data_IF_791230926309
#
_entry.id   IF_791230926309
#
_cell.length_a   1.000
_cell.length_b   1.000
_cell.length_c   1.000
_cell.angle_alpha   90.00
_cell.angle_beta   90.00
_cell.angle_gamma   90.00
#
_symmetry.space_group_name_H-M   'P 1'
#
loop_
_entity.id
_entity.type
_entity.pdbx_description
1 polymer ?
#
# COMPACT_ATOMS: atom_id res chain seq x y z
N UNK A 1 11.12 -16.00 -2.33
CA UNK A 1 10.37 -15.16 -3.22
C UNK A 1 9.23 -14.57 -2.39
N UNK A 2 9.08 -13.57 -2.70
CA UNK A 2 8.65 -12.42 -1.75
C UNK A 2 6.43 -13.04 -1.95
N UNK A 3 5.73 -14.04 -1.25
CA UNK A 3 4.16 -14.05 -1.50
C UNK A 3 3.78 -13.16 -2.28
N UNK A 4 3.92 -11.87 -2.00
CA UNK A 4 3.32 -10.66 -2.37
C UNK A 4 3.02 -10.27 -3.69
N UNK A 5 5.19 -10.32 -4.29
CA UNK A 5 5.39 -9.82 -5.79
C UNK A 5 4.58 -11.35 -6.84
N UNK A 6 4.92 -12.45 -6.00
CA UNK A 6 3.93 -13.33 -7.15
C UNK A 6 2.64 -13.28 -6.79
N UNK A 7 1.77 -12.95 -5.90
CA UNK A 7 0.46 -12.50 -6.04
C UNK A 7 -0.22 -11.40 -7.13
N UNK A 8 0.96 -10.80 -7.13
CA UNK A 8 0.61 -9.32 -8.05
C UNK A 8 1.20 -9.27 -9.40
N UNK A 9 2.68 -9.60 -9.34
CA UNK A 9 3.47 -9.59 -10.82
C UNK A 9 3.24 -11.45 -11.50
N UNK A 10 2.80 -12.23 -10.86
CA UNK A 10 2.81 -13.33 -11.05
C UNK A 10 3.91 -14.16 -10.47
N UNK A 11 4.30 -15.70 -10.95
CA UNK A 11 5.39 -16.53 -10.59
C UNK A 11 6.53 -16.66 -11.62
N UNK A 12 7.56 -16.37 -11.97
CA UNK A 12 9.21 -16.29 -11.90
C UNK A 12 9.89 -16.91 -12.06
N UNK A 13 10.81 -17.45 -12.54
CA UNK A 13 11.92 -18.15 -11.98
C UNK A 13 13.09 -17.07 -12.01
N UNK A 14 13.00 -15.52 -12.05
CA UNK A 14 13.92 -14.69 -11.70
C UNK A 14 14.35 -14.24 -10.21
N UNK A 15 15.34 -14.15 -10.27
CA UNK A 15 15.70 -14.04 -8.60
C UNK A 15 15.91 -12.33 -8.95
N UNK A 16 15.53 -11.42 -8.28
CA UNK A 16 15.71 -10.04 -9.01
C UNK A 16 16.99 -9.74 -7.97
N UNK A 17 17.87 -8.62 -8.00
CA UNK A 17 19.25 -7.95 -7.48
C UNK A 17 18.70 -6.69 -7.13
N UNK A 18 17.61 -6.16 -6.47
CA UNK A 18 17.19 -4.90 -6.09
C UNK A 18 17.90 -4.02 -5.72
N UNK A 19 19.58 -4.14 -4.81
CA UNK A 19 20.22 -3.07 -4.51
C UNK A 19 21.17 -2.75 -5.73
N UNK A 20 21.15 -3.63 -6.93
CA UNK A 20 22.57 -3.37 -8.01
C UNK A 20 21.18 -2.28 -8.94
N UNK A 21 19.62 -2.52 -8.92
CA UNK A 21 18.84 -1.81 -9.83
C UNK A 21 18.98 -0.55 -9.06
N UNK A 22 18.79 0.23 -7.71
CA UNK A 22 18.39 1.06 -6.72
C UNK A 22 19.61 1.81 -6.77
N UNK A 23 20.84 0.87 -7.14
CA UNK A 23 22.17 1.76 -6.77
C UNK A 23 22.61 2.56 -8.17
N UNK A 24 21.72 2.31 -9.59
CA UNK A 24 22.48 2.32 -10.96
C UNK A 24 21.37 3.67 -11.17
N UNK A 25 21.56 4.48 -11.73
CA UNK A 25 20.76 5.53 -11.40
C UNK A 25 20.38 5.86 -13.41
N UNK A 26 20.84 5.12 -14.23
CA UNK A 26 20.88 4.55 -15.64
C UNK A 26 20.41 2.92 -15.94
N UNK A 27 19.94 2.28 -14.65
CA UNK A 27 19.52 1.06 -15.39
C UNK A 27 17.93 1.79 -15.78
N UNK A 28 17.57 0.97 -16.71
CA UNK A 28 16.25 0.88 -17.73
C UNK A 28 15.76 -0.88 -17.68
N UNK A 29 14.36 -0.71 -17.13
CA UNK A 29 13.49 -1.82 -17.70
C UNK A 29 13.48 -2.33 -18.72
N UNK A 30 13.63 -3.28 -19.34
CA UNK A 30 13.18 -4.05 -20.32
C UNK A 30 11.89 -4.23 -20.83
N UNK A 31 11.33 -3.77 -21.41
CA UNK A 31 9.89 -4.49 -21.92
C UNK A 31 9.45 -5.94 -21.88
N UNK A 32 8.70 -6.86 -21.47
CA UNK A 32 8.78 -8.40 -21.58
C UNK A 32 7.16 -8.34 -22.68
N UNK A 33 7.46 -8.78 -23.89
CA UNK A 33 6.08 -8.71 -24.76
C UNK A 33 5.46 -9.69 -24.36
N UNK A 34 5.24 -10.45 -23.71
CA UNK A 34 4.37 -12.06 -23.01
C UNK A 34 4.16 -11.45 -21.32
N UNK A 35 4.80 -10.69 -20.64
CA UNK A 35 4.22 -10.06 -19.97
C UNK A 35 2.53 -8.82 -20.08
N UNK A 36 1.53 -9.42 -19.24
CA UNK A 36 -0.08 -8.59 -19.41
C UNK A 36 0.55 -6.75 -18.40
N UNK A 37 0.12 -5.82 -19.01
CA UNK A 37 0.98 -4.64 -18.29
C UNK A 37 0.02 -4.65 -16.86
N UNK A 38 0.88 -4.07 -15.81
CA UNK A 38 -0.23 -3.88 -14.66
C UNK A 38 -0.33 -2.64 -13.86
N UNK A 39 -0.71 -2.00 -13.54
CA UNK A 39 -1.43 -0.98 -12.77
C UNK A 39 -0.85 -0.86 -11.66
N UNK A 40 -0.22 -0.23 -10.79
CA UNK A 40 0.70 0.09 -9.46
C UNK A 40 0.11 1.31 -9.29
N UNK A 41 -0.42 0.91 -7.37
CA UNK A 41 -0.64 2.15 -7.05
C UNK A 41 0.76 2.37 -5.97
N UNK A 42 1.10 3.41 -5.49
CA UNK A 42 1.37 4.10 -3.96
C UNK A 42 0.85 4.57 -2.72
N UNK A 43 1.13 4.87 -1.75
CA UNK A 43 0.42 5.28 -0.34
C UNK A 43 -0.24 6.58 -1.08
N UNK A 44 0.39 7.32 -2.26
CA UNK A 44 -0.05 8.79 -2.45
C UNK A 44 -0.85 8.76 -3.22
N UNK A 45 -0.96 7.79 -3.78
CA UNK A 45 -1.92 7.67 -5.05
C UNK A 45 -1.66 8.22 -6.40
N UNK A 46 -0.10 8.18 -6.51
CA UNK A 46 0.46 7.61 -7.88
C UNK A 46 0.41 6.62 -8.47
N UNK A 47 0.25 6.55 -9.71
CA UNK A 47 0.30 5.13 -10.41
C UNK A 47 1.21 4.99 -11.60
N UNK A 48 1.60 3.98 -11.89
CA UNK A 48 2.38 3.46 -12.56
C UNK A 48 1.97 2.26 -13.60
N UNK A 49 2.33 2.08 -15.01
CA UNK A 49 1.76 0.99 -15.56
C UNK A 49 3.23 -0.03 -16.14
N UNK A 50 3.65 -0.96 -15.07
CA UNK A 50 4.60 -1.61 -15.23
C UNK A 50 4.44 -3.11 -16.80
N UNK A 51 5.35 -3.09 -17.54
CA UNK A 51 5.61 -4.16 -18.83
C UNK A 51 6.58 -5.19 -18.88
N UNK A 52 7.02 -5.23 -17.46
CA UNK A 52 7.93 -6.67 -17.33
C UNK A 52 7.56 -6.76 -15.84
N UNK A 53 8.36 -8.22 -15.57
CA UNK A 53 8.43 -9.14 -14.41
C UNK A 53 9.24 -8.34 -13.41
N UNK A 54 10.40 -7.97 -13.95
CA UNK A 54 11.53 -7.33 -13.03
C UNK A 54 11.31 -5.75 -12.59
N UNK A 55 10.69 -5.21 -13.04
CA UNK A 55 10.02 -4.05 -13.11
C UNK A 55 8.78 -4.16 -12.31
N UNK A 56 7.52 -4.98 -12.38
CA UNK A 56 6.88 -5.46 -11.41
C UNK A 56 7.56 -5.60 -9.80
N UNK A 57 8.04 -6.52 -9.72
CA UNK A 57 8.49 -6.53 -8.60
C UNK A 57 9.45 -5.73 -8.01
N UNK A 58 10.31 -4.72 -8.72
CA UNK A 58 10.50 -3.65 -8.31
C UNK A 58 10.02 -2.73 -7.39
N UNK A 59 8.63 -2.17 -8.00
CA UNK A 59 7.97 -1.32 -7.47
C UNK A 59 7.26 -1.94 -6.34
N UNK A 60 6.68 -3.48 -6.49
CA UNK A 60 6.35 -4.06 -4.99
C UNK A 60 7.00 -4.34 -3.69
N UNK A 61 8.02 -4.41 -4.13
CA UNK A 61 9.66 -4.39 -3.51
C UNK A 61 9.62 -3.10 -2.93
N UNK A 62 9.49 -1.91 -3.34
CA UNK A 62 9.22 -0.62 -2.77
C UNK A 62 8.14 -0.34 -2.34
N UNK A 63 6.87 -0.80 -2.35
CA UNK A 63 5.63 -1.03 -1.12
C UNK A 63 3.91 -0.72 -2.19
N UNK A 64 4.51 -0.99 -3.70
CA UNK A 64 3.85 -0.24 -4.31
C UNK A 64 2.58 -1.76 -4.82
N UNK A 65 1.05 -1.43 -5.11
CA UNK A 65 0.11 -2.54 -4.67
C UNK A 65 -0.57 -2.71 -6.17
N UNK A 66 -1.26 -3.58 -6.57
CA UNK A 66 -2.15 -3.47 -7.60
C UNK A 66 -4.01 -3.20 -6.88
N UNK A 67 -3.80 -2.72 -6.02
CA UNK A 67 -4.91 -2.21 -5.55
C UNK A 67 -5.19 -0.99 -4.91
N UNK A 68 -5.93 0.30 -4.96
CA UNK A 68 -5.66 1.23 -4.40
C UNK A 68 -6.09 1.09 -2.76
N UNK A 69 -7.13 0.44 -2.39
CA UNK A 69 -7.85 0.01 -1.15
C UNK A 69 -6.96 -0.53 0.05
N UNK A 70 -5.55 -1.37 -0.57
CA UNK A 70 -4.78 -2.09 0.61
C UNK A 70 -4.14 -1.12 1.28
N UNK A 71 -4.07 0.42 1.11
CA UNK A 71 -3.39 1.90 1.65
C UNK A 71 -4.71 2.09 2.79
N UNK A 72 -6.04 1.79 2.76
CA UNK A 72 -7.14 1.77 4.04
C UNK A 72 -6.45 1.04 4.88
N UNK A 73 -5.80 1.74 6.20
CA UNK A 73 -5.95 1.17 7.87
C UNK A 73 -7.46 1.33 8.57
N UNK A 74 -7.86 0.52 8.23
CA UNK A 74 -9.95 -0.02 9.07
C UNK A 74 -9.43 0.52 10.67
N UNK A 75 -8.13 -0.41 11.16
CA UNK A 75 -8.02 -0.48 12.53
C UNK A 75 -7.97 1.42 13.20
N UNK A 76 -7.23 2.15 12.48
CA UNK A 76 -6.84 3.48 12.93
C UNK A 76 -8.30 4.21 12.98
N UNK A 77 -9.00 4.05 11.82
CA UNK A 77 -10.45 4.51 11.95
C UNK A 77 -11.34 3.82 12.91
N UNK A 78 -11.47 3.00 12.79
CA UNK A 78 -12.23 2.08 13.84
C UNK A 78 -11.69 2.79 15.29
N UNK A 79 -10.36 2.94 15.62
CA UNK A 79 -9.74 3.32 16.95
C UNK A 79 -10.27 4.85 17.19
N UNK A 80 -9.84 5.78 15.97
CA UNK A 80 -10.72 6.91 16.16
C UNK A 80 -12.33 7.25 16.51
N UNK A 81 -13.32 6.36 15.70
CA UNK A 81 -14.27 6.49 16.01
C UNK A 81 -15.12 6.06 17.34
N UNK A 82 -14.08 4.89 17.98
CA UNK A 82 -14.40 4.40 19.31
C UNK A 82 -13.67 5.58 20.16
N UNK A 83 -12.63 6.07 20.01
CA UNK A 83 -12.23 7.00 21.25
C UNK A 83 -13.14 8.55 20.88
N UNK A 84 -13.70 8.92 19.83
CA UNK A 84 -14.53 9.84 19.75
C UNK A 84 -15.73 9.92 20.86
N UNK A 85 -16.25 8.78 19.91
CA UNK A 85 -17.81 8.37 21.18
C UNK A 85 -17.47 7.89 22.31
N UNK A 86 -16.27 7.65 22.72
CA UNK A 86 -16.15 7.42 24.27
C UNK A 86 -16.07 9.29 24.80
N UNK A 87 -14.96 10.11 24.30
CA UNK A 87 -15.10 11.04 24.79
C UNK A 87 -16.51 12.17 24.83
N UNK A 88 -17.46 11.61 23.55
CA UNK A 88 -18.67 12.06 23.64
C UNK A 88 -19.26 12.17 24.79
N UNK A 89 -19.07 10.22 25.24
CA UNK A 89 -20.05 9.99 26.40
C UNK A 89 -19.84 10.57 27.63
N UNK A 90 -18.36 11.14 27.82
CA UNK A 90 -18.18 11.66 28.89
C UNK A 90 -18.33 13.49 29.19
N UNK A 91 -18.26 13.68 27.99
CA UNK A 91 -18.60 15.20 27.78
C UNK A 91 -20.04 15.41 28.04
N UNK A 92 -21.04 14.40 27.51
CA UNK A 92 -22.19 14.12 28.07
C UNK A 92 -22.83 14.10 29.26
N UNK A 93 -21.94 12.90 29.77
CA UNK A 93 -22.21 12.77 31.23
C UNK A 93 -22.21 14.17 32.26
N UNK A 94 -20.76 14.57 31.76
CA UNK A 94 -20.65 15.85 32.36
C UNK A 94 -21.01 16.77 32.09
N UNK A 95 -21.28 16.98 31.59
CA UNK A 95 -22.55 18.33 30.83
C UNK A 95 -24.31 18.27 31.75
N UNK A 96 -24.66 16.94 31.77
CA UNK A 96 -25.90 16.54 32.51
C UNK A 96 -25.92 16.46 34.14
N UNK A 97 -24.33 16.45 34.72
CA UNK A 97 -24.03 16.70 35.84
C UNK A 97 -23.97 18.22 36.14
N UNK A 98 -23.68 19.31 35.33
CA UNK A 98 -23.38 20.42 35.93
C UNK A 98 -25.11 20.73 35.74
N UNK A 99 -25.52 20.05 34.91
CA UNK A 99 -27.45 20.79 35.13
C UNK A 99 -28.44 20.44 36.40
N UNK A 100 -27.56 19.46 36.76
CA UNK A 100 -28.45 18.99 37.60
C UNK A 100 -28.18 19.32 38.98
N UNK A 101 -27.07 20.69 39.24
CA UNK A 101 -26.77 21.38 40.45
C UNK A 101 -27.28 22.97 40.13
#
# INVERSE_FOLDING_TARGET
>A
MHKRTEKICGKSDIIPNFDEIGNNPNFVFLNDPNFEPISLFNTEGNSVMVNSWLECANYVNGGWTDYYSDFFNGEKYYFTIVSVSFLFYFVSKKFNFFKSI
#
